data_IF_612900900956
#
_entry.id   IF_612900900956
#
_cell.length_a   1.000
_cell.length_b   1.000
_cell.length_c   1.000
_cell.angle_alpha   90.00
_cell.angle_beta   90.00
_cell.angle_gamma   90.00
#
_symmetry.space_group_name_H-M   'P 1'
#
loop_
_entity.id
_entity.type
_entity.pdbx_description
1 polymer ?
#
# COMPACT_ATOMS: atom_id res chain seq x y z
N UNK A 1 22.95 14.45 9.44
CA UNK A 1 22.47 13.37 9.84
C UNK A 1 21.17 12.59 9.33
N UNK A 2 21.57 11.65 8.35
CA UNK A 2 20.71 10.44 7.73
C UNK A 2 19.44 10.21 8.74
N UNK A 3 18.44 10.37 7.60
CA UNK A 3 16.98 9.90 9.04
C UNK A 3 17.38 8.69 8.58
N UNK A 4 16.54 7.90 9.79
CA UNK A 4 15.87 6.20 9.59
C UNK A 4 15.26 5.80 8.14
N UNK A 5 15.29 5.10 7.93
CA UNK A 5 13.60 4.41 7.32
C UNK A 5 12.42 4.49 8.48
N UNK A 6 12.76 4.09 9.14
CA UNK A 6 11.38 4.36 9.94
C UNK A 6 11.18 5.92 10.36
N UNK A 7 12.12 6.81 10.61
CA UNK A 7 11.82 8.18 10.46
C UNK A 7 10.98 8.74 9.01
N UNK A 8 11.81 8.31 7.95
CA UNK A 8 10.92 8.43 6.66
C UNK A 8 9.33 7.59 6.56
N UNK A 9 9.45 6.82 7.31
CA UNK A 9 7.78 6.66 7.07
C UNK A 9 6.80 7.13 8.34
N UNK A 10 7.08 7.22 9.53
CA UNK A 10 6.41 7.98 10.34
C UNK A 10 6.06 9.07 9.60
N UNK A 11 7.40 10.00 9.13
CA UNK A 11 6.77 11.34 8.66
C UNK A 11 6.30 11.35 7.51
N UNK A 12 6.13 10.20 6.70
CA UNK A 12 5.09 10.20 5.33
C UNK A 12 3.68 9.93 6.06
N UNK A 13 3.60 9.31 7.11
CA UNK A 13 1.98 9.17 7.77
C UNK A 13 1.78 10.78 7.86
N UNK A 14 2.59 11.09 9.14
CA UNK A 14 2.25 12.61 9.17
C UNK A 14 1.58 13.27 8.29
N UNK A 15 2.45 13.33 7.18
CA UNK A 15 1.65 14.38 6.10
C UNK A 15 0.73 13.58 5.57
N UNK A 16 0.70 12.24 5.49
CA UNK A 16 -0.70 11.92 4.61
C UNK A 16 -0.39 11.81 3.35
N UNK A 17 -1.72 10.79 2.62
CA UNK A 17 -1.27 10.79 1.13
C UNK A 17 -1.33 12.15 0.28
N UNK A 18 -2.48 13.26 1.14
CA UNK A 18 -2.47 14.38 0.46
C UNK A 18 -1.66 15.21 1.02
N UNK A 19 -0.52 15.80 0.72
CA UNK A 19 0.30 16.72 0.77
C UNK A 19 -0.50 17.99 0.44
N UNK A 20 -0.58 19.47 1.16
CA UNK A 20 -1.26 20.26 0.44
C UNK A 20 -0.57 21.00 -0.67
N UNK A 21 -0.70 21.35 -2.14
CA UNK A 21 0.04 21.53 -3.00
C UNK A 21 0.74 20.94 -4.12
N UNK A 22 0.47 19.29 -3.50
CA UNK A 22 0.54 17.99 -4.86
C UNK A 22 -0.22 18.35 -5.67
N UNK A 23 0.04 18.72 -6.82
CA UNK A 23 -1.14 18.39 -8.00
C UNK A 23 -1.55 17.25 -8.14
N UNK A 24 -2.78 16.79 -8.63
CA UNK A 24 -3.18 15.62 -8.77
C UNK A 24 -3.08 15.66 -10.01
N UNK A 25 -1.98 15.16 -10.33
CA UNK A 25 -1.57 14.66 -12.24
C UNK A 25 -0.10 14.08 -12.51
N UNK A 26 -0.04 12.81 -12.40
CA UNK A 26 0.52 11.83 -13.37
C UNK A 26 1.86 11.19 -11.87
N UNK A 27 1.53 10.06 -12.35
CA UNK A 27 2.84 9.16 -11.69
C UNK A 27 3.84 9.33 -11.85
N UNK A 28 4.52 9.70 -10.70
CA UNK A 28 5.39 10.11 -10.07
C UNK A 28 6.87 8.93 -10.39
N UNK A 29 7.42 9.48 -11.31
CA UNK A 29 8.86 8.20 -11.34
C UNK A 29 9.59 8.29 -10.12
N UNK A 30 9.46 7.32 -9.55
CA UNK A 30 10.34 6.56 -7.93
C UNK A 30 11.73 6.25 -8.24
N UNK A 31 13.01 6.55 -8.19
CA UNK A 31 14.40 6.78 -8.59
C UNK A 31 15.06 6.02 -6.99
N UNK A 32 15.05 4.92 -6.73
CA UNK A 32 16.01 4.45 -5.97
C UNK A 32 16.66 4.62 -5.32
N UNK A 33 17.72 5.44 -6.45
CA UNK A 33 19.42 5.43 -6.50
C UNK A 33 19.03 6.80 -5.42
N UNK A 34 18.41 8.00 -5.44
CA UNK A 34 18.37 9.11 -4.85
C UNK A 34 18.39 8.77 -3.12
N UNK A 35 18.29 7.73 -2.76
CA UNK A 35 17.97 6.90 -1.54
C UNK A 35 16.64 6.53 -1.33
N UNK A 36 15.87 6.04 -0.14
CA UNK A 36 14.81 5.62 0.21
C UNK A 36 14.03 7.19 0.29
N UNK A 37 13.05 6.58 -0.98
CA UNK A 37 11.80 6.94 -1.11
C UNK A 37 10.25 6.87 -0.92
N UNK A 38 9.54 7.33 -0.53
CA UNK A 38 8.13 7.02 -0.46
C UNK A 38 7.62 6.13 -1.22
N UNK A 39 7.38 4.88 -2.00
CA UNK A 39 6.46 4.35 -2.64
C UNK A 39 5.38 4.56 -2.83
N UNK A 40 4.38 4.42 -1.99
CA UNK A 40 3.21 4.10 -1.47
C UNK A 40 3.20 4.45 -0.35
N UNK A 41 1.39 5.04 0.17
CA UNK A 41 1.35 5.22 1.58
C UNK A 41 -0.78 4.62 1.73
N UNK A 42 -0.81 3.59 2.42
CA UNK A 42 -1.93 3.12 3.26
C UNK A 42 -2.15 3.51 3.99
N UNK A 43 -3.58 3.98 4.28
CA UNK A 43 -4.18 4.69 6.04
C UNK A 43 -5.74 3.88 6.00
N UNK A 44 -5.61 3.93 7.14
CA UNK A 44 -7.00 3.18 7.73
C UNK A 44 -7.39 4.25 9.05
N UNK A 45 -8.20 4.25 9.90
CA UNK A 45 -8.62 4.80 10.88
C UNK A 45 -7.87 4.86 11.91
N UNK A 46 -7.04 3.28 12.17
CA UNK A 46 -6.10 3.02 13.64
C UNK A 46 -5.17 2.32 12.89
N UNK A 47 -4.88 2.06 11.49
CA UNK A 47 -3.64 1.86 10.82
C UNK A 47 -3.07 2.43 9.68
N UNK A 48 -1.67 2.36 10.11
CA UNK A 48 -1.07 3.58 8.47
C UNK A 48 0.04 2.63 8.47
N UNK A 49 0.29 2.31 6.92
CA UNK A 49 1.47 1.09 6.03
C UNK A 49 2.27 2.08 5.36
N UNK A 50 3.36 2.32 4.92
CA UNK A 50 3.97 2.73 4.25
C UNK A 50 5.43 2.00 3.31
N UNK A 51 5.28 1.84 2.18
CA UNK A 51 5.92 1.33 1.31
C UNK A 51 7.34 2.13 1.04
N UNK A 52 8.49 1.62 1.15
CA UNK A 52 9.70 2.45 1.32
C UNK A 52 10.46 1.81 -0.17
N UNK A 53 11.27 2.35 -1.11
CA UNK A 53 11.77 1.71 -1.94
C UNK A 53 13.27 2.08 -1.74
N UNK A 54 14.22 1.50 -2.00
CA UNK A 54 15.30 1.74 -1.68
C UNK A 54 16.51 1.09 -2.64
N UNK A 55 18.07 1.64 -2.81
CA UNK A 55 19.13 0.76 -3.21
C UNK A 55 19.77 0.41 -1.89
N UNK A 56 19.42 -0.87 -1.91
CA UNK A 56 20.39 -2.15 -1.15
C UNK A 56 21.37 -1.58 -1.65
N UNK A 57 22.61 -2.22 0.08
CA UNK A 57 24.49 -2.30 -0.44
C UNK A 57 25.07 -2.99 -1.58
N UNK A 58 23.80 -4.16 -1.59
CA UNK A 58 24.66 -4.92 -3.20
C UNK A 58 24.08 -4.29 -4.38
N UNK A 59 23.68 -3.34 -4.28
CA UNK A 59 23.16 -2.38 -5.62
C UNK A 59 21.51 -2.84 -6.22
N UNK A 60 20.90 -4.05 -5.22
CA UNK A 60 19.80 -4.35 -5.76
C UNK A 60 18.43 -3.41 -5.10
N UNK A 61 17.83 -3.21 -6.09
CA UNK A 61 16.11 -1.99 -6.08
C UNK A 61 15.19 -3.32 -4.57
N UNK A 62 14.82 -2.49 -3.88
CA UNK A 62 14.19 -3.34 -2.49
C UNK A 62 12.72 -2.25 -1.83
N UNK A 63 12.38 -3.49 -1.51
CA UNK A 63 11.01 -2.82 -0.70
C UNK A 63 11.09 -2.62 0.49
N UNK A 64 10.73 -1.37 0.95
CA UNK A 64 10.66 -1.57 3.09
C UNK A 64 8.87 -1.54 3.50
N UNK A 65 8.57 -2.43 3.70
CA UNK A 65 6.99 -2.31 4.60
C UNK A 65 7.00 -2.25 5.65
N UNK A 66 6.49 -0.58 5.96
CA UNK A 66 6.22 -0.08 7.26
C UNK A 66 5.17 0.15 7.50
N UNK A 67 4.97 -0.02 9.08
CA UNK A 67 3.43 0.22 9.88
C UNK A 67 3.02 0.93 11.32
N UNK A 68 2.14 1.14 12.08
CA UNK A 68 2.13 2.07 12.89
C UNK A 68 0.65 2.61 13.34
N UNK A 69 0.39 2.35 14.30
CA UNK A 69 -0.81 2.86 14.62
C UNK A 69 -1.01 4.43 15.48
N UNK A 70 -2.30 5.22 15.55
CA UNK A 70 -1.71 6.20 16.41
C UNK A 70 -1.75 6.43 17.71
N UNK A 71 -1.50 7.46 18.22
CA UNK A 71 -1.11 7.43 19.91
C UNK A 71 -2.48 7.78 20.33
N UNK A 72 -2.02 8.29 21.63
CA UNK A 72 -3.05 8.71 22.22
C UNK A 72 -3.17 10.00 22.18
N UNK A 73 -2.62 10.70 21.58
CA UNK A 73 -2.77 12.13 21.13
C UNK A 73 -3.41 12.33 19.77
N UNK A 74 -3.00 11.46 18.57
CA UNK A 74 -3.61 10.99 17.76
C UNK A 74 -2.75 11.55 16.19
N UNK A 75 -1.37 11.39 16.90
CA UNK A 75 -0.31 11.28 16.05
C UNK A 75 0.08 9.48 15.93
N UNK A 76 1.02 9.53 14.82
CA UNK A 76 1.02 8.12 14.46
C UNK A 76 2.37 7.84 15.32
N UNK A 77 2.45 6.61 16.12
CA UNK A 77 3.51 6.26 16.50
C UNK A 77 4.51 6.05 15.92
N UNK A 78 6.06 5.75 16.75
CA UNK A 78 6.95 5.93 15.54
C UNK A 78 7.35 4.34 14.76
N UNK A 79 7.15 4.07 13.48
CA UNK A 79 6.65 3.34 12.45
C UNK A 79 7.78 2.55 12.81
N UNK A 80 7.04 0.92 12.69
CA UNK A 80 8.16 -0.17 13.13
C UNK A 80 8.22 -0.87 11.71
N UNK A 81 9.51 -1.55 11.30
CA UNK A 81 9.52 -2.66 9.81
C UNK A 81 8.44 -3.44 10.13
N UNK A 82 8.04 -3.84 8.99
CA UNK A 82 7.56 -5.04 9.09
C UNK A 82 7.46 -5.77 8.16
N UNK A 83 8.26 -5.88 7.11
CA UNK A 83 8.75 -6.89 6.12
C UNK A 83 9.62 -6.11 5.02
N UNK A 84 10.10 -6.44 3.91
CA UNK A 84 10.89 -6.03 3.17
C UNK A 84 11.16 -7.26 1.78
N UNK A 85 11.55 -7.10 0.75
CA UNK A 85 12.75 -7.93 -0.34
C UNK A 85 13.21 -7.04 -1.47
N UNK A 86 13.91 -7.65 -2.00
CA UNK A 86 14.70 -7.61 -2.86
C UNK A 86 13.67 -8.54 -3.98
N UNK A 87 13.45 -8.14 -5.24
CA UNK A 87 13.04 -8.44 -6.18
C UNK A 87 14.47 -8.76 -7.53
N UNK A 88 13.62 -10.19 -7.95
CA UNK A 88 14.49 -10.25 -9.01
C UNK A 88 14.32 -9.51 -10.58
N UNK A 89 15.76 -8.62 -10.25
CA UNK A 89 15.55 -7.57 -11.51
C UNK A 89 15.90 -7.88 -12.62
N UNK A 90 15.11 -7.77 -13.80
CA UNK A 90 15.45 -7.44 -15.31
C UNK A 90 15.94 -6.20 -15.18
N UNK A 91 17.17 -6.24 -15.52
CA UNK A 91 18.32 -5.04 -16.54
C UNK A 91 17.73 -4.52 -17.39
N UNK A 92 16.60 -4.82 -17.98
CA UNK A 92 16.14 -4.66 -19.54
C UNK A 92 15.38 -3.55 -19.00
N UNK A 93 14.50 -3.18 -17.84
CA UNK A 93 13.41 -2.52 -17.21
C UNK A 93 13.71 -2.84 -16.07
N UNK A 94 13.33 -1.35 -15.17
CA UNK A 94 13.38 -1.29 -13.47
C UNK A 94 11.91 -1.64 -13.47
N UNK A 95 11.68 -2.78 -12.52
CA UNK A 95 9.99 -3.21 -12.31
C UNK A 95 9.59 -1.78 -11.43
N UNK A 96 9.77 -1.26 -10.75
CA UNK A 96 9.25 0.17 -10.68
C UNK A 96 8.54 0.85 -11.28
N UNK A 97 9.20 0.45 -12.49
CA UNK A 97 8.48 1.81 -13.99
C UNK A 97 6.90 1.35 -14.53
N UNK A 98 6.05 2.35 -14.30
CA UNK A 98 4.68 1.88 -14.72
C UNK A 98 4.51 0.85 -15.98
N UNK A 99 4.02 -0.23 -15.96
CA UNK A 99 3.32 -1.05 -16.53
C UNK A 99 3.17 -0.82 -18.30
N UNK A 100 3.91 -1.06 -19.15
CA UNK A 100 3.23 -0.47 -20.58
C UNK A 100 1.90 -0.89 -20.63
N UNK A 101 1.42 -0.14 -21.81
CA UNK A 101 0.40 -0.17 -22.98
C UNK A 101 -0.63 -2.02 -22.49
N UNK A 102 -1.92 -1.80 -21.98
CA UNK A 102 -2.43 -3.54 -21.74
C UNK A 102 -3.34 -3.47 -20.84
N UNK A 103 -2.01 -3.52 -19.47
CA UNK A 103 -2.40 -4.03 -17.98
C UNK A 103 -2.29 -3.09 -17.08
N UNK A 104 -4.01 -2.72 -16.51
CA UNK A 104 -4.01 -1.52 -15.48
C UNK A 104 -3.26 -2.27 -14.57
N UNK A 105 -2.91 -3.66 -13.90
CA UNK A 105 -2.12 -3.70 -12.73
C UNK A 105 -1.42 -4.98 -13.08
N UNK A 106 -0.52 -5.24 -12.38
CA UNK A 106 0.35 -6.03 -12.12
C UNK A 106 0.49 -6.96 -11.05
N UNK A 107 0.67 -7.66 -10.11
CA UNK A 107 0.90 -8.36 -9.01
C UNK A 107 2.04 -8.40 -9.06
N UNK A 108 2.97 -8.10 -8.11
CA UNK A 108 4.40 -8.37 -7.84
C UNK A 108 4.57 -9.24 -6.66
N UNK A 109 4.02 -8.92 -5.90
CA UNK A 109 3.99 -10.11 -4.18
C UNK A 109 2.88 -9.68 -3.64
N UNK A 110 2.35 -11.08 -2.80
CA UNK A 110 1.10 -11.14 -1.86
C UNK A 110 2.04 -11.36 -0.47
N UNK A 111 1.96 -10.87 0.85
CA UNK A 111 2.30 -11.17 1.94
C UNK A 111 1.37 -11.02 3.44
N UNK A 112 1.44 -11.74 4.14
CA UNK A 112 0.87 -11.97 5.34
C UNK A 112 1.38 -11.38 6.29
N UNK A 113 1.21 -10.78 7.83
CA UNK A 113 1.52 -10.45 9.12
C UNK A 113 0.70 -10.12 10.29
N UNK A 114 0.99 -10.83 11.39
CA UNK A 114 0.01 -10.63 12.19
C UNK A 114 0.50 -9.69 13.15
N UNK A 115 -0.40 -8.46 13.23
CA UNK A 115 -0.16 -7.16 13.72
C UNK A 115 -1.02 -6.89 14.89
N UNK A 116 -0.05 -6.63 15.83
CA UNK A 116 -0.98 -6.47 17.77
C UNK A 116 -1.54 -4.93 17.48
N UNK A 117 -2.62 -4.76 16.60
CA UNK A 117 -3.67 -3.31 16.50
C UNK A 117 -4.11 -3.31 17.70
N UNK A 118 -4.16 -3.52 19.04
CA UNK A 118 -5.01 -3.84 20.15
C UNK A 118 -7.03 -3.91 19.89
N UNK A 119 -7.10 -4.35 18.64
CA UNK A 119 -8.29 -5.06 17.88
C UNK A 119 -8.71 -6.26 18.58
N UNK A 120 -9.89 -7.06 18.99
CA UNK A 120 -10.15 -8.14 19.13
C UNK A 120 -9.85 -9.05 18.29
N UNK A 121 -9.28 -10.48 18.38
CA UNK A 121 -8.49 -11.42 17.29
C UNK A 121 -9.90 -12.05 17.29
N UNK A 122 -10.17 -12.57 16.04
CA UNK A 122 -10.89 -14.21 15.86
C UNK A 122 -10.67 -15.42 16.81
N UNK A 123 -11.52 -16.05 16.96
CA UNK A 123 -11.59 -16.87 17.89
C UNK A 123 -9.99 -17.70 17.47
N UNK A 124 -9.26 -17.96 18.18
CA UNK A 124 -7.93 -18.28 18.40
C UNK A 124 -6.31 -17.80 17.84
N UNK A 125 -6.62 -16.40 17.69
CA UNK A 125 -5.50 -15.81 17.69
C UNK A 125 -5.42 -15.03 19.00
N UNK A 126 -3.76 -14.69 19.11
CA UNK A 126 -3.82 -13.94 20.18
C UNK A 126 -4.87 -12.63 20.87
N UNK A 127 -5.22 -11.90 21.97
CA UNK A 127 -5.76 -11.41 22.40
C UNK A 127 -5.34 -10.30 21.66
N UNK A 128 -6.17 -9.36 20.92
CA UNK A 128 -5.41 -7.93 20.29
C UNK A 128 -4.56 -8.38 19.12
N UNK A 129 -4.58 -9.10 18.45
CA UNK A 129 -3.45 -9.34 16.75
C UNK A 129 -4.62 -9.26 15.75
N UNK A 130 -4.16 -8.77 14.82
CA UNK A 130 -5.21 -9.36 13.31
C UNK A 130 -4.22 -9.92 12.14
N UNK A 131 -4.45 -10.91 11.56
CA UNK A 131 -3.76 -10.99 10.16
C UNK A 131 -4.08 -10.19 9.33
N UNK A 132 -2.92 -9.49 8.46
CA UNK A 132 -3.29 -8.29 7.77
C UNK A 132 -2.57 -8.85 6.38
N UNK A 133 -3.20 -9.00 4.99
CA UNK A 133 -2.52 -9.46 4.24
C UNK A 133 -2.19 -8.30 3.50
N UNK A 134 -1.28 -8.80 2.57
CA UNK A 134 -0.80 -7.06 1.87
C UNK A 134 -0.46 -7.58 0.57
N UNK A 135 -0.82 -6.34 -0.92
CA UNK A 135 -0.56 -6.73 -1.98
C UNK A 135 0.71 -5.47 -2.50
N UNK A 136 1.55 -6.01 -2.71
CA UNK A 136 2.46 -4.93 -4.14
C UNK A 136 2.16 -4.89 -5.14
N UNK A 137 1.29 -3.87 -5.54
CA UNK A 137 1.05 -4.12 -7.20
C UNK A 137 1.77 -2.84 -8.56
N UNK A 138 2.11 -2.95 -9.70
CA UNK A 138 2.23 -1.82 -10.41
C UNK A 138 0.95 -1.65 -11.17
N UNK A 139 1.18 -0.57 -11.77
CA UNK A 139 -0.14 0.27 -12.12
C UNK A 139 0.13 0.48 -13.65
N UNK A 140 -0.48 0.66 -14.37
CA UNK A 140 -0.21 0.77 -15.80
C UNK A 140 -0.06 2.33 -15.94
N UNK A 141 0.43 2.63 -17.27
CA UNK A 141 0.84 3.91 -17.53
C UNK A 141 -0.59 5.15 -17.92
N UNK A 142 -1.55 4.19 -17.90
CA UNK A 142 -2.91 4.92 -18.14
C UNK A 142 -3.32 5.63 -17.16
N UNK A 143 -3.12 5.16 -15.97
CA UNK A 143 -3.76 4.42 -15.05
C UNK A 143 -3.79 6.32 -14.08
N UNK A 144 -5.02 6.92 -13.29
CA UNK A 144 -4.14 8.30 -13.13
C UNK A 144 -4.57 8.12 -11.29
N UNK A 145 -5.46 7.04 -10.82
CA UNK A 145 -5.50 7.03 -9.87
C UNK A 145 -6.59 5.82 -9.56
N UNK A 146 -6.68 5.12 -8.04
CA UNK A 146 -7.21 4.06 -7.95
C UNK A 146 -8.80 4.11 -7.43
N UNK A 147 -10.09 3.66 -7.65
CA UNK A 147 -11.08 3.67 -6.69
C UNK A 147 -10.86 2.48 -5.92
N UNK A 148 -10.92 2.34 -5.04
CA UNK A 148 -10.72 1.25 -3.85
C UNK A 148 -12.00 1.30 -3.06
N UNK A 149 -12.65 -0.02 -3.47
CA UNK A 149 -14.19 -0.48 -2.89
C UNK A 149 -13.63 -1.49 -1.73
N UNK A 150 -13.75 -0.80 -0.54
CA UNK A 150 -14.01 -1.90 0.84
C UNK A 150 -15.33 -2.98 0.95
N UNK A 151 -15.46 -3.81 1.14
CA UNK A 151 -16.69 -5.07 1.54
C UNK A 151 -16.01 -5.67 2.71
N UNK A 152 -17.51 -5.85 3.57
CA UNK A 152 -17.48 -6.76 4.96
C UNK A 152 -17.75 -8.22 4.87
N UNK A 153 -17.10 -9.14 5.07
CA UNK A 153 -17.45 -10.89 4.53
C UNK A 153 -18.45 -10.94 5.95
N UNK A 154 -19.10 -10.10 6.49
CA UNK A 154 -20.57 -10.92 7.49
C UNK A 154 -21.47 -11.80 6.60
N UNK A 155 -22.05 -12.68 7.39
CA UNK A 155 -23.00 -13.49 7.23
C UNK A 155 -24.08 -12.86 6.64
N UNK A 156 -24.83 -11.52 6.10
CA UNK A 156 -24.90 -11.30 5.04
C UNK A 156 -24.32 -10.49 4.00
N UNK A 157 -23.87 -11.56 2.72
CA UNK A 157 -23.12 -11.00 1.58
C UNK A 157 -23.80 -9.25 1.46
N UNK A 158 -23.21 -8.85 1.98
CA UNK A 158 -23.72 -7.32 1.25
C UNK A 158 -22.62 -7.11 0.10
N UNK A 159 -23.30 -7.11 -1.13
CA UNK A 159 -22.80 -6.98 -2.12
C UNK A 159 -22.62 -4.67 -2.70
N UNK A 160 -22.94 -4.20 -0.93
CA UNK A 160 -22.99 -3.35 -0.96
C UNK A 160 -21.26 -2.67 -0.35
N UNK A 161 -20.56 -1.82 -0.87
CA UNK A 161 -19.13 -1.27 -0.47
C UNK A 161 -19.78 -0.25 0.85
N UNK A 162 -18.81 -0.75 2.07
CA UNK A 162 -19.30 -0.31 3.38
C UNK A 162 -18.09 1.67 3.01
N UNK A 163 -17.18 1.11 2.15
CA UNK A 163 -16.58 1.97 1.79
C UNK A 163 -15.53 2.10 0.39
N UNK A 164 -15.93 3.90 0.29
CA UNK A 164 -15.33 3.93 -1.39
C UNK A 164 -14.45 5.09 -1.31
N UNK A 165 -13.04 4.97 -1.91
CA UNK A 165 -12.37 6.09 -2.15
C UNK A 165 -11.53 6.11 -3.16
N UNK A 166 -11.34 7.06 -3.38
CA UNK A 166 -10.22 7.43 -4.34
C UNK A 166 -8.91 7.93 -3.92
N UNK A 167 -7.98 6.57 -4.46
CA UNK A 167 -6.89 6.71 -4.02
C UNK A 167 -5.66 7.33 -4.92
N UNK A 168 -4.90 8.75 -5.16
CA UNK A 168 -4.09 8.98 -6.34
C UNK A 168 -2.65 7.96 -6.04
N UNK A 169 -2.27 7.90 -7.17
CA UNK A 169 -1.07 6.97 -7.29
C UNK A 169 -0.18 8.03 -6.64
N UNK A 170 1.27 8.02 -5.93
CA UNK A 170 2.06 8.47 -5.32
C UNK A 170 3.61 8.19 -6.14
N UNK A 171 3.49 6.65 -6.88
CA UNK A 171 4.20 6.01 -7.57
C UNK A 171 3.40 4.92 -8.52
N UNK A 172 4.23 4.62 -9.73
CA UNK A 172 3.92 3.31 -10.19
C UNK A 172 3.53 1.93 -9.15
N UNK A 173 3.78 1.96 -7.96
CA UNK A 173 4.19 0.97 -7.02
C UNK A 173 3.17 1.33 -5.65
N UNK A 174 1.96 0.33 -5.75
CA UNK A 174 0.72 0.73 -5.03
C UNK A 174 0.81 -0.36 -3.59
N UNK A 175 0.64 0.15 -2.88
CA UNK A 175 0.49 -0.83 -1.45
C UNK A 175 -0.99 -1.03 -1.25
N UNK A 176 -1.51 -2.12 -1.28
CA UNK A 176 -2.44 -2.63 -0.12
C UNK A 176 -2.89 -3.40 1.03
N UNK A 177 -3.48 -2.95 1.47
CA UNK A 177 -3.74 -3.92 2.83
C UNK A 177 -4.96 -4.30 2.86
N UNK A 178 -5.49 -5.71 3.04
CA UNK A 178 -6.83 -6.44 3.53
C UNK A 178 -6.61 -6.98 4.99
N UNK A 179 -7.54 -6.36 5.61
CA UNK A 179 -7.74 -6.80 7.09
C UNK A 179 -8.74 -8.02 6.85
N UNK A 180 -9.00 -8.54 8.17
CA UNK A 180 -9.65 -9.99 8.25
C UNK A 180 -10.62 -9.43 7.78
N UNK A 181 -12.10 -10.38 7.93
CA UNK A 181 -12.93 -9.90 7.22
C UNK A 181 -13.48 -9.13 6.49
N UNK A 182 -12.75 -8.35 5.55
CA UNK A 182 -12.75 -7.65 4.31
C UNK A 182 -12.38 -8.35 3.11
N UNK A 183 -13.07 -7.69 1.90
CA UNK A 183 -12.26 -7.64 0.46
C UNK A 183 -12.35 -6.25 0.40
N UNK A 184 -11.29 -5.57 -0.44
CA UNK A 184 -10.90 -5.10 -1.48
C UNK A 184 -11.14 -5.09 -2.92
N UNK A 185 -11.97 -4.15 -3.38
CA UNK A 185 -12.01 -4.33 -5.03
C UNK A 185 -11.37 -2.85 -5.27
N UNK A 186 -10.23 -3.12 -6.46
CA UNK A 186 -9.81 -1.92 -6.78
C UNK A 186 -10.40 -1.85 -8.38
N UNK A 187 -10.26 -0.69 -8.57
CA UNK A 187 -10.32 -0.12 -10.45
C UNK A 187 -9.74 0.61 -10.54
N UNK A 188 -8.84 0.68 -11.54
CA UNK A 188 -7.88 1.59 -12.58
C UNK A 188 -8.89 2.72 -12.84
N UNK A 189 -8.85 3.72 -12.63
CA UNK A 189 -9.44 5.40 -13.32
C UNK A 189 -8.53 5.93 -13.94
N UNK A 190 -8.50 5.76 -15.07
CA UNK A 190 -7.79 6.67 -16.40
C UNK A 190 -8.16 8.40 -16.26
N UNK A 191 -7.33 9.02 -16.90
CA UNK A 191 -7.51 10.76 -17.04
C UNK A 191 -8.59 11.55 -16.93
N UNK A 192 -9.71 10.41 -18.35
CA UNK A 192 -10.78 10.90 -18.74
C UNK A 192 -11.57 10.23 -17.64
N UNK A 193 -11.23 9.58 -16.57
CA UNK A 193 -12.23 9.15 -15.54
C UNK A 193 -13.29 7.72 -15.99
N UNK A 194 -12.74 7.45 -16.84
CA UNK A 194 -12.92 6.09 -17.48
C UNK A 194 -12.76 5.29 -16.24
N UNK A 195 -13.72 4.24 -16.01
CA UNK A 195 -13.09 2.71 -14.85
C UNK A 195 -13.11 1.53 -15.85
N UNK A 196 -11.31 1.58 -15.87
CA UNK A 196 -11.65 0.47 -16.48
C UNK A 196 -11.03 -1.37 -15.42
N UNK A 197 -10.09 -1.88 -15.62
CA UNK A 197 -10.10 -3.19 -14.87
C UNK A 197 -10.12 -2.85 -13.67
N UNK A 198 -10.74 -4.12 -12.97
CA UNK A 198 -10.66 -4.44 -11.42
C UNK A 198 -10.34 -5.58 -11.25
N UNK A 199 -8.93 -5.35 -9.90
CA UNK A 199 -8.77 -6.44 -9.27
C UNK A 199 -9.31 -6.72 -7.93
N UNK A 200 -9.49 -8.11 -7.72
CA UNK A 200 -10.34 -8.35 -6.24
C UNK A 200 -9.20 -8.79 -4.75
N UNK A 201 -9.17 -8.64 -4.23
CA UNK A 201 -8.23 -9.19 -2.98
C UNK A 201 -8.99 -9.45 -1.90
N UNK A 202 -8.59 -10.98 -1.68
CA UNK A 202 -9.10 -11.00 -0.61
C UNK A 202 -8.60 -11.18 0.82
N UNK A 203 -8.90 -11.42 2.12
CA UNK A 203 -8.18 -11.57 3.72
C UNK A 203 -7.47 -12.69 2.95
N UNK A 204 -6.38 -13.01 4.00
CA UNK A 204 -5.54 -13.81 4.22
C UNK A 204 -6.87 -15.07 4.83
N UNK A 205 -6.41 -16.49 4.45
CA UNK A 205 -6.51 -17.14 4.53
C UNK A 205 -6.25 -17.74 6.30
N UNK A 206 -7.05 -17.21 7.83
CA UNK A 206 -6.46 -17.81 8.74
C UNK A 206 -6.37 -19.21 9.37
#
# INVERSE_FOLDING_TARGET
MRRSMADIATAALERGPYAPGGTPGGVRTVDPDAGPVVADLWTDDDLGFVLLLHRRRDGFPATELYWSTPGPDGRWTRAEHLSGGAYAWDRARPWWEPVPDGAAFTVLSSSESLLLTGRGGFEGEEEGAELVGFSELLVGTRVDRLRVERYGLGRASSYTAHSVLEKPLLSPLVLVAVRPGERVRLSAVDRDGTAGEGLELLPPEG
#
